data_IF_317456049259
#
_entry.id   IF_317456049259
#
_cell.length_a   1.000
_cell.length_b   1.000
_cell.length_c   1.000
_cell.angle_alpha   90.00
_cell.angle_beta   90.00
_cell.angle_gamma   90.00
#
_symmetry.space_group_name_H-M   'P 1'
#
loop_
_entity.id
_entity.type
_entity.pdbx_description
1 polymer ?
#
# COMPACT_ATOMS: atom_id res chain seq x y z
N UNK A 1 55.46 13.17 36.03
CA UNK A 1 53.93 13.82 35.54
C UNK A 1 54.00 14.23 34.53
N UNK A 2 54.72 15.18 33.69
CA UNK A 2 54.82 15.34 32.58
C UNK A 2 54.58 14.67 31.73
N UNK A 3 54.22 12.94 31.39
CA UNK A 3 54.13 12.37 30.78
C UNK A 3 52.71 11.86 31.13
N UNK A 4 51.92 11.94 32.05
CA UNK A 4 50.33 11.84 32.61
C UNK A 4 49.72 13.10 31.40
N UNK A 5 50.08 14.32 31.96
CA UNK A 5 49.63 15.49 31.55
C UNK A 5 50.11 15.14 29.66
N UNK A 6 50.70 14.44 29.55
CA UNK A 6 50.71 14.62 27.85
C UNK A 6 49.76 13.60 27.19
N UNK A 7 49.86 12.38 27.86
CA UNK A 7 49.02 11.82 27.37
C UNK A 7 47.47 12.06 27.60
N UNK A 8 47.69 12.50 28.77
CA UNK A 8 45.93 13.12 29.34
C UNK A 8 45.40 13.97 27.98
N UNK A 9 46.09 14.93 27.36
CA UNK A 9 45.77 15.99 26.62
C UNK A 9 45.90 15.54 25.26
N UNK A 10 46.39 14.18 24.69
CA UNK A 10 46.47 13.81 23.63
C UNK A 10 44.60 12.81 23.71
N UNK A 11 44.49 12.08 24.74
CA UNK A 11 43.49 11.79 24.85
C UNK A 11 42.40 12.74 24.79
N UNK A 12 42.42 13.93 25.34
CA UNK A 12 41.26 14.60 25.44
C UNK A 12 41.02 14.96 24.02
N UNK A 13 42.28 15.32 22.79
CA UNK A 13 42.66 16.23 21.52
C UNK A 13 41.65 14.97 20.86
N UNK A 14 41.75 13.94 20.94
CA UNK A 14 41.10 12.11 20.15
C UNK A 14 40.17 12.27 20.38
N UNK A 15 39.64 12.85 21.90
CA UNK A 15 37.81 12.70 21.63
C UNK A 15 37.38 13.84 21.52
N UNK A 16 37.94 14.86 21.64
CA UNK A 16 37.64 16.40 20.61
C UNK A 16 37.05 16.05 19.49
N UNK A 17 38.13 15.62 18.52
CA UNK A 17 38.16 15.06 17.07
C UNK A 17 36.64 14.03 16.87
N UNK A 18 36.78 13.16 17.65
CA UNK A 18 35.92 12.39 17.76
C UNK A 18 34.46 12.63 17.34
N UNK A 19 34.31 13.25 18.33
CA UNK A 19 33.06 13.90 18.73
C UNK A 19 32.90 15.38 17.88
N UNK A 20 33.49 15.70 17.27
CA UNK A 20 33.08 16.97 15.89
C UNK A 20 33.41 16.00 14.49
N UNK A 21 33.42 14.74 14.61
CA UNK A 21 33.32 14.06 13.38
C UNK A 21 31.85 13.37 13.90
N UNK A 22 31.66 13.01 14.96
CA UNK A 22 30.62 12.16 15.02
C UNK A 22 29.03 13.69 15.04
N UNK A 23 29.54 14.49 14.93
CA UNK A 23 28.77 15.78 14.33
C UNK A 23 28.17 16.17 13.06
N UNK A 24 29.76 16.34 12.75
CA UNK A 24 29.55 16.65 10.97
C UNK A 24 28.61 15.42 10.53
N UNK A 25 28.99 13.41 10.49
CA UNK A 25 28.11 13.03 10.35
C UNK A 25 26.67 12.64 10.54
N UNK A 26 26.59 12.94 11.95
CA UNK A 26 25.40 12.90 11.99
C UNK A 26 24.12 14.17 11.74
N UNK A 27 24.56 15.13 11.43
CA UNK A 27 23.81 16.75 10.99
C UNK A 27 23.48 17.25 12.01
N UNK A 28 24.56 17.09 13.38
CA UNK A 28 23.83 17.70 14.82
C UNK A 28 25.11 18.69 15.40
N UNK A 29 24.69 19.14 16.20
CA UNK A 29 25.45 19.96 17.05
C UNK A 29 24.79 20.32 18.60
N UNK A 30 25.78 20.64 19.28
CA UNK A 30 25.94 20.55 20.80
C UNK A 30 25.92 21.84 21.67
N UNK A 31 25.06 22.12 22.53
CA UNK A 31 25.05 22.81 23.37
C UNK A 31 25.17 22.89 24.93
N UNK A 32 25.66 23.76 25.65
CA UNK A 32 25.60 24.11 26.67
C UNK A 32 25.51 25.44 27.45
N UNK A 33 23.84 25.15 28.50
CA UNK A 33 23.71 26.44 29.09
C UNK A 33 24.02 26.09 30.53
N UNK A 34 25.13 26.64 31.03
CA UNK A 34 25.47 27.29 32.60
C UNK A 34 24.21 28.52 33.20
N UNK A 35 23.55 28.00 33.84
CA UNK A 35 21.86 28.53 34.18
C UNK A 35 22.43 29.39 35.07
N UNK A 36 23.27 29.44 36.28
CA UNK A 36 23.18 30.07 37.24
C UNK A 36 24.58 31.51 36.66
N UNK A 37 24.81 31.29 35.77
CA UNK A 37 25.89 32.42 35.15
C UNK A 37 25.43 32.92 33.42
N UNK A 38 24.08 32.45 33.19
CA UNK A 38 24.00 33.02 32.09
C UNK A 38 24.84 32.58 30.62
N UNK A 39 25.77 31.63 30.87
CA UNK A 39 26.89 31.27 29.40
C UNK A 39 26.32 29.98 29.20
N UNK A 40 26.41 30.36 27.48
CA UNK A 40 26.11 29.68 26.45
C UNK A 40 27.40 29.00 25.97
N UNK A 41 27.62 27.61 25.62
CA UNK A 41 28.97 27.30 25.01
C UNK A 41 28.29 26.36 23.64
N UNK A 42 28.79 26.74 22.10
CA UNK A 42 27.83 25.55 20.88
C UNK A 42 29.23 25.21 20.95
N UNK A 43 29.10 24.04 20.04
CA UNK A 43 30.07 23.16 19.46
C UNK A 43 30.42 23.76 18.58
N UNK A 44 31.56 23.74 17.23
CA UNK A 44 31.68 24.15 16.14
C UNK A 44 30.59 23.84 15.15
N UNK A 45 30.22 22.76 15.20
CA UNK A 45 28.73 22.13 14.12
C UNK A 45 27.77 22.87 14.13
N UNK A 46 27.15 23.68 15.56
CA UNK A 46 26.03 23.89 15.75
C UNK A 46 25.98 25.37 14.91
N UNK A 47 27.28 26.13 14.67
CA UNK A 47 27.61 27.71 14.14
C UNK A 47 27.36 27.28 12.34
N UNK A 48 27.96 26.40 12.11
CA UNK A 48 27.96 25.13 10.28
C UNK A 48 26.02 25.45 10.29
N UNK A 49 25.61 24.33 11.23
CA UNK A 49 24.27 24.26 11.30
C UNK A 49 23.30 25.73 10.83
N UNK A 50 23.69 26.51 11.45
CA UNK A 50 23.01 28.05 11.72
C UNK A 50 23.70 28.42 10.33
N UNK A 51 24.93 28.28 9.40
CA UNK A 51 25.29 28.90 8.27
C UNK A 51 25.91 29.67 8.98
N UNK A 52 26.76 29.88 9.69
CA UNK A 52 27.49 30.35 10.20
C UNK A 52 29.01 30.01 10.24
N UNK A 53 30.31 31.09 10.22
CA UNK A 53 31.85 29.89 10.87
C UNK A 53 31.77 29.57 11.97
N UNK A 54 32.67 28.77 12.94
CA UNK A 54 32.91 28.79 14.07
C UNK A 54 33.34 30.13 14.89
N UNK A 55 32.66 30.21 16.02
CA UNK A 55 32.52 31.36 17.28
C UNK A 55 32.38 32.39 16.30
N UNK A 56 31.69 32.85 15.11
CA UNK A 56 31.54 33.86 14.27
C UNK A 56 30.86 35.36 15.59
N UNK A 57 29.95 34.50 16.16
CA UNK A 57 28.93 35.53 16.77
C UNK A 57 29.21 34.79 18.43
N UNK A 58 28.86 35.93 19.50
CA UNK A 58 29.00 35.09 20.93
C UNK A 58 27.83 34.27 21.24
N UNK A 59 28.15 32.80 21.74
CA UNK A 59 26.60 32.08 22.18
C UNK A 59 25.94 32.76 23.09
N UNK A 60 24.81 33.00 22.59
CA UNK A 60 23.70 33.51 24.07
C UNK A 60 22.50 32.72 23.27
N UNK A 61 21.22 32.74 24.06
CA UNK A 61 19.89 32.09 23.32
C UNK A 61 19.65 33.86 22.53
N UNK A 62 19.67 35.07 23.05
CA UNK A 62 18.85 36.02 22.21
C UNK A 62 19.98 35.95 20.25
N UNK A 63 21.17 35.67 20.81
CA UNK A 63 21.97 35.48 19.26
C UNK A 63 21.54 34.07 18.42
N UNK A 64 21.25 33.13 19.25
CA UNK A 64 20.33 32.05 18.43
C UNK A 64 19.05 32.30 17.82
N UNK A 65 18.08 32.87 18.60
CA UNK A 65 16.97 33.63 18.19
C UNK A 65 16.92 34.20 16.73
N UNK A 66 17.75 34.92 16.29
CA UNK A 66 18.30 35.65 15.45
C UNK A 66 17.85 34.96 13.90
N UNK A 67 17.93 33.32 14.36
CA UNK A 67 18.44 32.94 13.20
C UNK A 67 16.92 31.82 13.50
N UNK A 68 16.02 31.66 14.21
CA UNK A 68 14.45 31.23 14.34
C UNK A 68 13.30 31.86 13.71
N UNK A 69 13.13 31.20 13.08
CA UNK A 69 11.39 31.50 11.73
C UNK A 69 11.03 32.21 13.00
N UNK A 70 10.26 32.99 12.53
CA UNK A 70 9.92 34.51 13.40
C UNK A 70 8.51 33.94 14.01
N UNK A 71 7.98 32.56 13.05
CA UNK A 71 6.60 31.84 13.64
C UNK A 71 6.82 30.60 14.68
N UNK A 72 8.12 30.81 15.19
CA UNK A 72 8.55 29.62 16.16
C UNK A 72 9.36 30.31 17.29
N UNK A 73 9.43 31.15 17.41
CA UNK A 73 10.37 32.54 18.08
C UNK A 73 9.85 32.08 19.83
N UNK A 74 8.00 32.19 19.54
CA UNK A 74 7.69 32.97 20.80
C UNK A 74 8.01 31.12 21.43
N UNK A 75 7.05 29.85 21.15
CA UNK A 75 7.06 28.78 21.11
C UNK A 75 8.18 28.14 21.58
N UNK A 76 9.57 28.69 20.87
CA UNK A 76 10.61 28.22 21.38
C UNK A 76 11.46 28.69 22.55
N UNK A 77 10.86 30.09 22.85
CA UNK A 77 11.63 30.82 24.27
C UNK A 77 10.28 30.36 25.34
N UNK A 78 9.04 29.77 25.47
CA UNK A 78 8.10 29.02 26.22
C UNK A 78 8.84 27.74 26.44
N UNK A 79 9.15 27.33 25.40
CA UNK A 79 9.63 25.36 26.05
C UNK A 79 11.21 25.95 26.58
N UNK A 80 12.06 26.81 26.51
CA UNK A 80 13.36 27.16 27.29
C UNK A 80 12.88 27.47 28.27
N UNK A 81 12.26 28.01 28.60
CA UNK A 81 11.60 28.43 30.63
C UNK A 81 11.24 27.17 31.18
N UNK A 82 10.26 26.38 30.17
CA UNK A 82 10.19 25.30 30.78
C UNK A 82 11.22 23.96 30.76
N UNK A 83 12.57 24.20 30.52
CA UNK A 83 13.57 23.72 30.47
C UNK A 83 14.52 23.72 31.76
N UNK A 84 13.99 24.37 32.28
CA UNK A 84 14.42 25.08 33.58
C UNK A 84 13.60 24.44 34.77
N UNK A 85 12.29 24.57 34.51
CA UNK A 85 11.59 23.63 35.55
C UNK A 85 11.86 22.29 35.71
N UNK A 86 12.11 21.25 34.85
CA UNK A 86 12.07 19.97 34.29
C UNK A 86 13.34 19.34 34.31
N UNK A 87 13.58 18.23 34.16
CA UNK A 87 15.14 17.11 34.39
C UNK A 87 14.83 16.62 32.77
N UNK A 88 14.10 16.33 31.99
CA UNK A 88 14.36 16.08 30.86
C UNK A 88 13.06 16.95 29.79
N UNK A 89 13.42 17.30 28.77
CA UNK A 89 12.82 18.09 27.75
C UNK A 89 12.30 17.47 26.96
N UNK A 90 11.06 17.51 26.31
CA UNK A 90 10.38 17.28 25.23
C UNK A 90 10.95 17.61 24.14
N UNK A 91 11.36 16.61 22.92
CA UNK A 91 11.60 17.05 21.81
C UNK A 91 11.51 18.21 21.15
N UNK A 92 11.63 19.13 20.77
CA UNK A 92 11.44 20.38 20.06
C UNK A 92 11.60 20.62 18.94
N UNK A 93 10.71 20.91 17.98
CA UNK A 93 11.01 21.13 16.58
C UNK A 93 10.93 22.66 16.03
N UNK A 94 11.65 23.15 15.67
CA UNK A 94 11.97 24.61 15.24
C UNK A 94 12.46 24.77 14.07
N UNK A 95 11.84 25.80 13.13
CA UNK A 95 12.67 26.17 11.64
C UNK A 95 13.64 27.34 11.73
N UNK A 96 15.11 27.50 11.72
CA UNK A 96 15.55 27.98 11.29
C UNK A 96 15.72 29.30 9.77
N UNK A 97 16.30 30.27 9.87
CA UNK A 97 16.62 31.17 8.50
C UNK A 97 18.21 31.13 8.37
N UNK A 98 18.85 30.28 6.76
CA UNK A 98 20.06 30.84 6.79
C UNK A 98 20.56 32.50 6.53
N UNK A 99 21.43 33.08 6.91
CA UNK A 99 22.00 34.08 5.69
C UNK A 99 21.64 34.11 4.20
N UNK A 100 21.43 33.07 3.38
CA UNK A 100 20.79 32.84 2.14
C UNK A 100 19.91 32.49 1.96
N UNK A 101 18.91 32.97 3.14
CA UNK A 101 17.48 32.52 2.87
C UNK A 101 16.78 31.31 3.31
N UNK A 102 17.87 30.21 2.78
CA UNK A 102 16.86 29.15 2.82
C UNK A 102 16.81 28.51 4.43
N UNK A 103 15.67 27.50 4.51
CA UNK A 103 14.34 26.85 5.65
C UNK A 103 15.40 25.77 6.07
N UNK A 104 15.78 25.87 7.10
CA UNK A 104 16.38 24.16 8.26
C UNK A 104 15.27 24.13 8.94
N UNK A 105 14.95 22.68 8.97
CA UNK A 105 14.42 22.07 10.04
C UNK A 105 14.84 21.99 11.08
N UNK A 106 14.99 22.16 12.31
CA UNK A 106 16.03 21.69 13.52
C UNK A 106 14.60 20.94 14.51
N UNK A 107 15.28 19.71 14.71
CA UNK A 107 15.16 19.12 15.87
C UNK A 107 15.65 18.88 17.42
N UNK A 108 15.87 19.54 18.07
CA UNK A 108 16.32 19.59 19.53
C UNK A 108 16.11 19.43 20.94
N UNK A 109 16.77 18.71 21.59
CA UNK A 109 16.89 17.97 22.66
C UNK A 109 17.78 18.28 23.59
N UNK A 110 17.93 18.23 25.14
CA UNK A 110 18.32 18.61 26.02
C UNK A 110 18.00 18.28 27.30
N UNK A 111 18.65 17.92 28.18
CA UNK A 111 18.75 17.00 29.55
C UNK A 111 19.71 17.90 30.80
N UNK A 112 19.14 18.07 31.82
CA UNK A 112 19.73 18.87 33.22
C UNK A 112 20.71 17.77 33.35
N UNK A 113 21.94 18.23 33.70
CA UNK A 113 22.95 18.11 34.30
C UNK A 113 23.66 18.90 35.59
N UNK A 114 23.75 17.87 36.49
CA UNK A 114 24.69 18.97 37.71
C UNK A 114 26.27 19.05 37.68
N UNK A 115 26.91 19.77 38.05
CA UNK A 115 28.49 19.67 37.80
C UNK A 115 28.46 18.81 39.09
N UNK A 116 29.68 18.82 39.59
CA UNK A 116 30.42 18.06 41.12
C UNK A 116 29.86 19.53 42.60
N UNK A 117 29.96 20.50 41.79
CA UNK A 117 29.87 21.79 42.79
C UNK A 117 28.24 22.04 43.00
N UNK A 118 27.26 20.93 42.45
CA UNK A 118 26.00 21.36 42.51
C UNK A 118 25.34 22.11 41.91
N UNK A 119 26.42 23.31 40.85
CA UNK A 119 25.54 23.90 39.77
C UNK A 119 24.68 23.14 38.38
N UNK A 120 23.61 23.89 38.52
CA UNK A 120 22.74 23.08 37.11
C UNK A 120 23.40 23.61 36.05
N UNK A 121 23.24 22.73 35.00
CA UNK A 121 23.42 23.08 33.64
C UNK A 121 22.31 22.05 32.49
N UNK A 122 21.95 22.54 31.70
CA UNK A 122 21.24 22.24 30.92
C UNK A 122 22.41 21.92 29.52
N UNK A 123 22.17 20.57 28.89
CA UNK A 123 23.14 19.81 27.77
C UNK A 123 22.45 19.32 26.54
N UNK A 124 22.25 20.37 25.44
CA UNK A 124 21.29 20.05 24.46
C UNK A 124 22.09 19.42 23.13
N UNK A 125 21.49 18.72 22.07
CA UNK A 125 21.40 18.75 20.98
C UNK A 125 20.50 19.34 19.93
N UNK A 126 21.45 19.55 18.70
CA UNK A 126 20.33 20.32 17.84
C UNK A 126 20.70 19.47 16.13
N UNK A 127 19.79 18.79 15.55
CA UNK A 127 20.28 17.56 14.62
C UNK A 127 19.39 18.59 13.83
N UNK A 128 19.81 18.66 12.57
CA UNK A 128 19.35 19.40 11.10
C UNK A 128 18.46 17.70 10.94
N UNK A 129 16.69 17.87 10.47
CA UNK A 129 16.04 17.36 10.10
C UNK A 129 15.71 17.68 8.48
N UNK A 130 16.06 18.51 7.71
CA UNK A 130 15.53 18.98 6.23
C UNK A 130 15.32 17.98 5.58
N UNK A 131 16.39 17.17 5.34
CA UNK A 131 16.33 16.08 4.11
C UNK A 131 15.04 15.08 4.65
N UNK A 132 14.85 14.53 5.98
CA UNK A 132 13.94 13.69 6.84
C UNK A 132 12.66 14.65 6.02
N UNK A 133 12.28 15.63 6.60
CA UNK A 133 11.00 16.88 6.91
C UNK A 133 10.73 16.79 5.12
N UNK A 134 11.69 17.11 4.04
CA UNK A 134 11.26 17.41 2.88
C UNK A 134 11.00 16.36 1.96
N UNK A 135 11.68 15.09 2.54
CA UNK A 135 11.33 13.54 1.75
C UNK A 135 10.23 13.29 2.69
N UNK A 136 9.42 13.74 3.85
CA UNK A 136 7.95 12.88 4.10
C UNK A 136 7.22 13.91 3.04
N UNK A 137 7.48 15.76 2.92
CA UNK A 137 6.55 16.49 2.62
C UNK A 137 6.16 16.01 0.89
N UNK A 138 7.53 15.51 0.26
CA UNK A 138 7.37 15.30 -0.92
C UNK A 138 6.85 13.68 -1.66
N UNK A 139 6.75 12.85 -0.32
CA UNK A 139 5.84 11.65 -0.17
C UNK A 139 4.91 11.80 0.23
N UNK A 140 4.12 13.03 0.97
CA UNK A 140 2.73 13.25 0.84
C UNK A 140 1.96 14.02 -0.22
N UNK A 141 2.51 14.54 -1.08
CA UNK A 141 2.31 15.34 -1.94
C UNK A 141 2.22 14.83 -3.20
N UNK A 142 3.04 13.18 -3.68
CA UNK A 142 3.00 11.97 -4.21
C UNK A 142 1.29 11.64 -3.54
N UNK A 143 1.41 11.29 -2.79
CA UNK A 143 0.03 10.52 -1.83
C UNK A 143 -0.57 11.10 -2.80
N UNK A 144 -1.18 12.63 -2.53
CA UNK A 144 -1.89 13.33 -2.90
C UNK A 144 -2.52 13.35 -4.58
N UNK A 145 -1.45 13.31 -5.41
CA UNK A 145 -1.40 13.30 -6.03
C UNK A 145 -1.98 11.99 -7.29
N UNK A 146 -1.49 11.12 -6.69
CA UNK A 146 -1.66 9.57 -6.70
C UNK A 146 -3.49 9.43 -6.28
N UNK A 147 -3.47 10.03 -5.31
CA UNK A 147 -5.27 9.43 -4.93
C UNK A 147 -6.19 10.37 -5.73
N UNK A 148 -5.59 11.14 -6.21
CA UNK A 148 -6.58 12.30 -7.24
C UNK A 148 -7.05 12.11 -8.45
N UNK A 149 -5.65 11.47 -9.08
CA UNK A 149 -5.60 10.59 -10.53
C UNK A 149 -6.36 9.39 -10.71
N UNK A 150 -6.47 8.77 -9.14
CA UNK A 150 -6.71 7.43 -9.05
C UNK A 150 -7.97 7.67 -8.80
N UNK A 151 -8.97 8.64 -8.29
CA UNK A 151 -10.56 9.24 -7.92
C UNK A 151 -10.75 9.56 -10.16
N UNK A 152 -9.82 10.31 -10.18
CA UNK A 152 -10.48 10.65 -11.76
C UNK A 152 -10.60 9.75 -12.94
N UNK A 153 -9.88 8.93 -12.73
CA UNK A 153 -9.88 7.81 -13.43
C UNK A 153 -11.03 6.45 -13.28
N UNK A 154 -11.10 6.90 -12.44
CA UNK A 154 -12.46 5.84 -11.71
C UNK A 154 -13.71 6.56 -12.11
N UNK A 155 -13.69 7.61 -12.01
CA UNK A 155 -14.91 8.37 -12.14
C UNK A 155 -15.12 8.73 -13.83
N UNK A 156 -13.85 8.98 -14.68
CA UNK A 156 -14.29 8.72 -16.43
C UNK A 156 -14.34 7.22 -16.54
N UNK A 157 -13.96 6.15 -15.93
CA UNK A 157 -14.39 4.79 -16.09
C UNK A 157 -15.54 4.26 -16.30
N UNK A 158 -16.36 5.33 -15.32
CA UNK A 158 -17.19 4.80 -14.75
C UNK A 158 -18.63 5.86 -16.06
N UNK A 159 -18.08 7.13 -15.94
CA UNK A 159 -18.82 7.33 -17.30
C UNK A 159 -18.67 7.24 -18.51
N UNK A 160 -17.31 6.87 -18.95
CA UNK A 160 -17.28 5.90 -21.13
C UNK A 160 -17.85 4.88 -20.42
N UNK A 161 -18.11 4.00 -19.43
CA UNK A 161 -19.19 2.57 -19.30
C UNK A 161 -20.33 2.86 -19.71
N UNK A 162 -20.99 3.77 -18.52
CA UNK A 162 -22.01 4.05 -18.88
C UNK A 162 -22.66 4.54 -20.58
N UNK A 163 -21.66 5.10 -21.10
CA UNK A 163 -22.25 6.00 -22.08
C UNK A 163 -22.03 4.74 -23.30
N UNK A 164 -21.19 3.82 -22.85
CA UNK A 164 -20.73 2.61 -23.68
C UNK A 164 -21.84 1.30 -23.80
N UNK A 165 -22.85 1.49 -22.78
CA UNK A 165 -23.87 0.87 -22.40
C UNK A 165 -25.25 0.85 -22.92
N UNK A 166 -25.42 1.93 -22.93
CA UNK A 166 -26.60 2.54 -23.39
C UNK A 166 -26.88 2.03 -24.98
N UNK A 167 -26.04 2.83 -25.96
CA UNK A 167 -25.68 2.18 -27.76
C UNK A 167 -25.96 0.63 -27.93
N UNK A 168 -24.70 0.34 -26.68
CA UNK A 168 -24.75 -1.46 -27.01
C UNK A 168 -25.65 -2.66 -26.56
N UNK A 169 -26.74 -1.49 -25.50
CA UNK A 169 -27.96 -1.81 -25.17
C UNK A 169 -29.36 -2.36 -26.15
N UNK A 170 -29.12 -0.53 -27.37
CA UNK A 170 -29.99 -0.01 -28.45
C UNK A 170 -29.67 -1.57 -29.62
N UNK A 171 -28.26 -1.63 -29.53
CA UNK A 171 -28.02 -2.74 -30.89
C UNK A 171 -28.17 -4.33 -30.48
N UNK A 172 -28.34 -4.12 -28.95
CA UNK A 172 -28.77 -5.70 -28.94
C UNK A 172 -30.54 -5.70 -28.63
N UNK A 173 -30.89 -5.18 -28.39
CA UNK A 173 -32.42 -4.84 -28.50
C UNK A 173 -32.82 -5.31 -30.03
N UNK A 174 -32.31 -4.46 -31.34
CA UNK A 174 -32.66 -4.37 -32.73
C UNK A 174 -32.08 -5.39 -33.28
N UNK A 175 -31.03 -6.02 -32.68
CA UNK A 175 -30.86 -7.46 -33.15
C UNK A 175 -32.34 -8.60 -32.66
N UNK A 176 -32.36 -8.72 -31.41
CA UNK A 176 -33.49 -9.37 -30.78
C UNK A 176 -34.95 -8.65 -31.45
N UNK A 177 -34.91 -7.85 -32.02
CA UNK A 177 -36.15 -7.93 -32.75
C UNK A 177 -35.81 -8.04 -34.38
N UNK A 178 -34.81 -7.74 -35.11
CA UNK A 178 -34.51 -8.64 -36.17
C UNK A 178 -34.57 -10.07 -36.08
N UNK A 179 -34.37 -10.48 -34.93
CA UNK A 179 -34.64 -12.18 -35.42
C UNK A 179 -36.05 -12.60 -35.36
N UNK A 180 -36.47 -11.92 -33.98
CA UNK A 180 -38.23 -11.81 -33.73
C UNK A 180 -39.19 -11.71 -35.38
N UNK A 181 -38.78 -11.04 -35.85
CA UNK A 181 -39.34 -10.13 -36.98
C UNK A 181 -39.77 -10.89 -38.18
N UNK A 182 -37.97 -11.17 -37.97
CA UNK A 182 -37.14 -12.06 -39.77
C UNK A 182 -37.38 -13.56 -39.74
N UNK A 183 -37.59 -14.14 -38.85
CA UNK A 183 -37.41 -15.61 -38.12
C UNK A 183 -38.14 -16.49 -39.82
N UNK A 184 -36.94 -17.30 -39.82
CA UNK A 184 -37.20 -17.53 -41.31
C UNK A 184 -36.95 -17.30 -42.56
N UNK A 185 -36.57 -15.88 -43.09
CA UNK A 185 -36.24 -15.17 -44.13
C UNK A 185 -34.83 -14.79 -44.39
N UNK A 186 -34.28 -15.20 -43.11
CA UNK A 186 -32.54 -14.96 -43.65
C UNK A 186 -32.19 -16.00 -44.51
N UNK A 187 -30.91 -15.64 -45.18
CA UNK A 187 -30.10 -16.87 -45.84
C UNK A 187 -29.47 -17.44 -44.64
N UNK A 188 -28.82 -18.74 -45.14
CA UNK A 188 -28.06 -19.22 -44.05
C UNK A 188 -26.84 -18.02 -44.21
N UNK A 189 -25.93 -17.55 -44.67
CA UNK A 189 -25.53 -16.17 -44.32
C UNK A 189 -25.56 -15.18 -43.75
N UNK A 190 -26.75 -14.97 -44.33
CA UNK A 190 -27.71 -13.49 -43.63
C UNK A 190 -27.80 -13.76 -41.76
N UNK A 191 -27.86 -15.54 -41.18
CA UNK A 191 -27.72 -15.68 -40.21
C UNK A 191 -26.44 -15.99 -39.26
N UNK A 192 -25.63 -16.48 -40.11
CA UNK A 192 -24.26 -16.70 -39.81
C UNK A 192 -23.59 -15.10 -39.39
N UNK A 193 -24.10 -14.15 -40.06
CA UNK A 193 -23.54 -12.74 -39.70
C UNK A 193 -24.20 -12.12 -38.68
N UNK A 194 -25.18 -12.39 -38.52
CA UNK A 194 -26.48 -11.90 -36.96
C UNK A 194 -25.99 -12.79 -35.74
N UNK A 195 -25.79 -13.79 -35.86
CA UNK A 195 -24.99 -14.35 -34.78
C UNK A 195 -23.60 -13.48 -34.05
N UNK A 196 -22.57 -13.74 -35.37
CA UNK A 196 -21.45 -12.84 -34.87
C UNK A 196 -21.51 -11.27 -34.40
N UNK A 197 -22.28 -10.71 -34.98
CA UNK A 197 -22.67 -9.28 -34.56
C UNK A 197 -23.21 -9.36 -32.86
N UNK A 198 -24.28 -10.57 -33.07
CA UNK A 198 -24.63 -10.54 -31.55
C UNK A 198 -23.92 -11.12 -30.18
N UNK A 199 -23.15 -11.93 -30.81
CA UNK A 199 -21.92 -12.46 -30.26
C UNK A 199 -20.98 -11.39 -29.74
N UNK A 200 -20.71 -10.51 -31.09
CA UNK A 200 -19.96 -9.12 -30.74
C UNK A 200 -20.35 -8.38 -29.52
N UNK A 201 -21.76 -8.11 -29.50
CA UNK A 201 -22.33 -7.21 -28.94
C UNK A 201 -22.18 -7.38 -27.75
N UNK A 202 -22.73 -8.65 -27.15
CA UNK A 202 -22.59 -10.00 -26.26
C UNK A 202 -20.93 -8.98 -25.42
N UNK A 203 -20.21 -9.81 -26.20
CA UNK A 203 -18.76 -9.47 -25.57
C UNK A 203 -18.32 -7.89 -25.18
N UNK A 204 -18.72 -7.23 -25.99
CA UNK A 204 -18.07 -5.40 -25.94
C UNK A 204 -19.40 -5.31 -24.20
N UNK A 205 -20.33 -6.05 -23.86
CA UNK A 205 -21.21 -5.78 -23.00
C UNK A 205 -20.48 -6.27 -21.35
N UNK A 206 -19.86 -7.85 -21.79
CA UNK A 206 -19.45 -8.38 -20.43
C UNK A 206 -18.59 -7.43 -20.09
N UNK A 207 -17.16 -6.70 -21.40
CA UNK A 207 -16.04 -6.05 -20.76
C UNK A 207 -16.50 -5.01 -20.59
N UNK A 208 -17.57 -4.39 -20.84
CA UNK A 208 -17.94 -2.90 -19.62
C UNK A 208 -18.09 -3.31 -18.41
N UNK A 209 -18.91 -3.85 -18.43
CA UNK A 209 -19.43 -4.80 -16.96
C UNK A 209 -18.27 -4.99 -16.14
N UNK A 210 -17.30 -6.01 -16.65
CA UNK A 210 -16.13 -5.97 -15.99
C UNK A 210 -15.31 -4.89 -15.68
N UNK A 211 -15.52 -4.02 -16.55
CA UNK A 211 -14.54 -2.63 -16.42
C UNK A 211 -15.02 -2.11 -15.39
N UNK A 212 -16.76 -1.51 -15.20
CA UNK A 212 -17.09 -1.07 -14.42
C UNK A 212 -16.57 -2.21 -12.50
N UNK A 213 -16.98 -3.03 -12.88
CA UNK A 213 -16.39 -4.07 -11.39
C UNK A 213 -15.06 -3.66 -10.97
N UNK A 214 -14.07 -3.67 -12.06
CA UNK A 214 -13.13 -2.77 -11.85
C UNK A 214 -12.34 -1.71 -10.91
N UNK A 215 -13.56 -0.66 -11.64
CA UNK A 215 -13.67 0.72 -11.06
C UNK A 215 -14.23 0.40 -9.93
N UNK A 216 -15.23 -0.19 -9.69
CA UNK A 216 -16.01 0.23 -8.53
C UNK A 216 -15.03 -0.76 -7.32
N UNK A 217 -14.14 -1.68 -7.57
CA UNK A 217 -13.20 -2.34 -6.48
C UNK A 217 -12.20 -0.95 -5.96
N UNK A 218 -11.90 -0.25 -6.92
CA UNK A 218 -11.37 1.09 -6.44
C UNK A 218 -11.34 1.98 -5.50
N UNK A 219 -12.69 2.14 -5.15
CA UNK A 219 -13.34 3.07 -4.05
C UNK A 219 -12.71 2.79 -2.71
N UNK A 220 -12.37 3.57 -2.38
CA UNK A 220 -11.92 3.87 -1.24
C UNK A 220 -13.13 3.49 -0.03
N UNK A 221 -13.98 4.15 -0.49
CA UNK A 221 -15.00 4.13 0.87
C UNK A 221 -15.81 2.90 1.60
N UNK A 222 -14.97 1.51 2.06
CA UNK A 222 -15.55 0.51 1.95
C UNK A 222 -15.19 -0.18 2.75
N UNK A 223 -16.29 -0.13 3.65
CA UNK A 223 -16.02 -0.70 5.61
C UNK A 223 -16.13 -1.76 5.40
N UNK A 224 -14.56 -2.07 6.23
CA UNK A 224 -14.31 -3.72 6.89
C UNK A 224 -15.52 -4.27 8.08
N UNK A 225 -16.00 -5.27 7.79
CA UNK A 225 -16.77 -5.83 8.54
C UNK A 225 -16.73 -7.20 8.62
N UNK A 226 -16.35 -7.58 10.08
CA UNK A 226 -16.49 -9.16 10.80
C UNK A 226 -17.27 -10.02 10.07
N UNK A 227 -17.06 -10.67 9.38
CA UNK A 227 -17.76 -11.57 8.54
C UNK A 227 -17.49 -12.75 8.29
N UNK A 228 -18.35 -13.49 8.29
CA UNK A 228 -18.41 -15.61 8.45
C UNK A 228 -18.13 -15.60 6.86
N UNK A 229 -16.76 -16.14 6.49
CA UNK A 229 -16.64 -16.52 5.03
C UNK A 229 -17.02 -17.44 4.32
N UNK A 230 -18.14 -18.15 5.48
CA UNK A 230 -18.77 -19.67 4.94
C UNK A 230 -19.85 -18.81 4.52
N UNK A 231 -20.58 -17.89 4.83
CA UNK A 231 -21.79 -17.36 4.23
C UNK A 231 -21.13 -16.57 3.04
N UNK A 232 -20.53 -16.05 2.72
CA UNK A 232 -19.72 -15.18 1.29
C UNK A 232 -20.00 -16.52 0.87
N UNK A 233 -19.38 -17.74 0.77
CA UNK A 233 -18.56 -18.27 0.12
C UNK A 233 -20.07 -19.22 -0.60
N UNK A 234 -21.32 -19.47 0.47
CA UNK A 234 -22.11 -20.18 -0.60
C UNK A 234 -23.02 -18.93 -1.30
N UNK A 235 -23.37 -17.57 -0.82
CA UNK A 235 -23.83 -16.85 -1.48
C UNK A 235 -23.15 -16.97 -2.75
N UNK A 236 -21.54 -16.97 -2.91
CA UNK A 236 -20.60 -16.76 -4.72
C UNK A 236 -21.39 -18.03 -5.42
N UNK A 237 -21.34 -19.31 -4.41
CA UNK A 237 -22.28 -20.55 -4.64
C UNK A 237 -23.61 -20.32 -5.59
N UNK A 238 -24.83 -19.67 -5.27
CA UNK A 238 -25.50 -18.79 -5.89
C UNK A 238 -25.42 -18.25 -7.06
N UNK A 239 -24.59 -17.74 -6.92
CA UNK A 239 -24.13 -16.71 -8.68
C UNK A 239 -23.60 -17.76 -9.23
N UNK A 240 -23.21 -19.04 -9.16
CA UNK A 240 -22.93 -20.06 -10.52
C UNK A 240 -23.90 -21.00 -10.25
N UNK A 241 -24.43 -21.17 -9.53
CA UNK A 241 -25.65 -22.61 -9.41
C UNK A 241 -26.16 -23.47 -10.26
N UNK A 242 -26.49 -22.61 -11.30
CA UNK A 242 -27.16 -23.23 -12.90
C UNK A 242 -25.66 -23.88 -13.09
N UNK A 243 -24.54 -23.27 -13.68
CA UNK A 243 -23.97 -23.97 -14.15
C UNK A 243 -23.21 -25.29 -13.03
N UNK A 244 -23.26 -25.08 -11.89
CA UNK A 244 -22.83 -26.39 -11.03
C UNK A 244 -23.67 -27.08 -11.11
N UNK A 245 -25.10 -27.23 -11.74
CA UNK A 245 -26.41 -28.23 -11.64
C UNK A 245 -25.87 -28.79 -13.06
N UNK A 246 -25.60 -28.06 -14.36
CA UNK A 246 -25.25 -28.48 -15.80
C UNK A 246 -23.90 -29.39 -15.59
N UNK A 247 -23.25 -28.80 -15.12
CA UNK A 247 -21.77 -29.37 -15.39
C UNK A 247 -21.67 -30.80 -14.38
N UNK A 248 -22.97 -30.56 -12.97
CA UNK A 248 -22.92 -31.76 -12.25
C UNK A 248 -21.66 -32.03 -11.38
N UNK A 249 -21.13 -30.44 -11.28
CA UNK A 249 -19.83 -30.15 -10.74
C UNK A 249 -19.64 -30.42 -9.04
N UNK A 250 -18.70 -31.15 -8.58
CA UNK A 250 -18.18 -31.56 -6.65
C UNK A 250 -17.28 -30.60 -6.16
N UNK A 251 -18.20 -29.70 -5.56
CA UNK A 251 -17.59 -28.61 -4.44
C UNK A 251 -17.22 -29.12 -3.20
N UNK A 252 -16.54 -28.97 -2.70
CA UNK A 252 -16.35 -29.25 -1.46
C UNK A 252 -15.53 -28.01 -0.77
N UNK A 253 -15.68 -27.92 0.79
CA UNK A 253 -15.16 -26.57 1.41
C UNK A 253 -14.77 -26.99 2.76
N UNK A 254 -13.11 -26.88 3.28
CA UNK A 254 -13.06 -27.12 4.24
C UNK A 254 -14.36 -25.39 5.43
N UNK A 255 -14.50 -25.62 6.65
CA UNK A 255 -15.12 -24.66 7.50
C UNK A 255 -14.10 -23.53 7.10
N UNK A 256 -14.62 -22.66 7.00
CA UNK A 256 -13.81 -21.19 6.54
C UNK A 256 -14.30 -19.95 7.74
N UNK A 257 -13.00 -19.15 8.17
CA UNK A 257 -12.96 -18.60 9.57
C UNK A 257 -13.84 -17.47 9.14
N UNK A 258 -14.18 -16.57 10.53
CA UNK A 258 -14.46 -15.37 10.50
C UNK A 258 -13.46 -14.34 10.26
N UNK A 259 -13.44 -13.13 9.13
CA UNK A 259 -12.65 -12.50 8.92
C UNK A 259 -13.11 -10.93 8.99
N UNK A 260 -11.96 -9.78 8.80
CA UNK A 260 -12.83 -8.42 9.06
C UNK A 260 -12.35 -8.20 7.67
N UNK A 261 -13.42 -8.01 6.93
CA UNK A 261 -13.70 -8.11 5.39
C UNK A 261 -14.32 -7.11 4.45
N UNK A 262 -14.32 -6.49 3.42
CA UNK A 262 -15.10 -5.93 2.70
C UNK A 262 -16.19 -7.02 1.81
N UNK A 263 -17.35 -7.16 2.66
CA UNK A 263 -18.46 -8.22 2.07
C UNK A 263 -18.46 -8.55 0.63
N UNK A 264 -18.93 -7.40 -0.28
CA UNK A 264 -19.26 -7.61 -1.53
C UNK A 264 -17.94 -8.36 -2.07
N UNK A 265 -16.94 -7.41 -2.11
CA UNK A 265 -15.43 -8.13 -2.69
C UNK A 265 -15.11 -9.61 -2.48
N UNK A 266 -14.67 -9.99 -0.93
CA UNK A 266 -14.93 -11.27 -0.58
C UNK A 266 -15.79 -12.23 -1.68
N UNK A 267 -17.15 -11.47 -1.28
CA UNK A 267 -18.03 -12.71 -2.08
C UNK A 267 -17.77 -12.59 -4.13
N UNK A 268 -17.19 -11.42 -4.58
CA UNK A 268 -16.83 -11.68 -5.71
C UNK A 268 -15.50 -12.29 -6.20
N UNK A 269 -14.66 -12.15 -4.57
CA UNK A 269 -13.66 -12.83 -5.55
C UNK A 269 -13.84 -14.43 -5.45
N UNK A 270 -14.88 -14.99 -4.29
CA UNK A 270 -14.84 -16.63 -4.77
C UNK A 270 -16.12 -16.88 -5.83
N UNK A 271 -17.01 -15.68 -6.13
CA UNK A 271 -17.59 -16.39 -7.61
C UNK A 271 -16.24 -16.45 -8.97
N UNK A 272 -15.94 -14.79 -8.79
CA UNK A 272 -15.00 -15.37 -9.87
C UNK A 272 -13.73 -16.57 -10.04
N UNK A 273 -13.43 -16.94 -8.99
CA UNK A 273 -12.39 -18.39 -8.65
C UNK A 273 -13.42 -19.30 -9.08
N UNK A 274 -14.76 -19.35 -8.42
CA UNK A 274 -15.66 -20.85 -8.94
C UNK A 274 -16.17 -20.60 -10.42
N UNK A 275 -16.23 -19.61 -10.90
CA UNK A 275 -16.66 -19.38 -12.03
C UNK A 275 -15.31 -20.01 -13.34
N UNK A 276 -14.40 -19.34 -12.93
CA UNK A 276 -13.33 -19.91 -13.39
C UNK A 276 -12.88 -21.18 -13.57
N UNK A 277 -13.08 -21.88 -11.87
CA UNK A 277 -13.13 -23.33 -12.20
C UNK A 277 -13.86 -24.45 -12.81
N UNK A 278 -14.89 -23.70 -12.76
CA UNK A 278 -16.27 -24.44 -13.98
C UNK A 278 -15.97 -24.32 -15.20
N UNK A 279 -15.22 -23.20 -15.73
CA UNK A 279 -15.26 -22.56 -17.50
C UNK A 279 -14.21 -23.33 -17.81
N UNK A 280 -12.86 -23.64 -17.01
CA UNK A 280 -11.69 -23.97 -17.21
C UNK A 280 -11.58 -25.76 -17.06
N UNK A 281 -12.97 -26.40 -17.76
CA UNK A 281 -12.73 -27.86 -17.15
C UNK A 281 -12.55 -28.67 -18.86
N UNK A 282 -12.45 -29.31 -18.95
CA UNK A 282 -11.80 -30.31 -20.15
C UNK A 282 -13.51 -31.04 -20.60
N UNK A 283 -14.05 -31.48 -21.92
CA UNK A 283 -15.22 -31.95 -22.11
C UNK A 283 -15.22 -33.23 -21.50
N UNK A 284 -16.35 -33.35 -20.96
CA UNK A 284 -16.58 -34.90 -20.66
C UNK A 284 -16.00 -34.79 -19.35
N UNK A 285 -15.69 -34.05 -18.61
CA UNK A 285 -14.51 -34.33 -17.41
C UNK A 285 -15.78 -33.24 -16.19
N UNK A 286 -16.06 -34.17 -14.98
CA UNK A 286 -16.47 -33.50 -13.80
C UNK A 286 -15.98 -32.86 -13.19
N UNK A 287 -16.23 -31.38 -13.18
CA UNK A 287 -15.60 -30.59 -12.44
C UNK A 287 -15.31 -30.86 -10.99
N UNK A 288 -14.05 -30.81 -10.25
CA UNK A 288 -13.75 -31.19 -8.99
C UNK A 288 -13.13 -29.95 -8.25
N UNK A 289 -13.62 -29.13 -7.48
CA UNK A 289 -13.63 -28.19 -6.76
C UNK A 289 -12.94 -28.14 -4.82
N UNK A 290 -12.56 -28.05 -4.70
CA UNK A 290 -11.58 -28.17 -3.60
C UNK A 290 -11.19 -27.14 -2.70
N UNK A 291 -11.79 -26.42 -1.43
CA UNK A 291 -11.80 -25.05 -1.03
C UNK A 291 -10.70 -25.85 0.77
N UNK A 292 -9.69 -25.54 0.56
CA UNK A 292 -8.99 -25.72 2.25
C UNK A 292 -8.74 -24.76 2.86
N UNK A 293 -8.62 -24.79 3.74
CA UNK A 293 -8.40 -23.26 5.04
C UNK A 293 -7.14 -23.82 6.01
N UNK A 294 -6.42 -22.98 6.20
CA UNK A 294 -5.37 -23.30 7.85
C UNK A 294 -5.38 -21.87 7.64
N UNK A 295 -4.78 -21.80 9.22
CA UNK A 295 -4.25 -20.32 9.73
C UNK A 295 -2.46 -20.56 9.71
N UNK A 296 -1.95 -19.62 9.05
CA UNK A 296 -0.01 -19.38 9.13
C UNK A 296 0.22 -18.78 9.73
N UNK A 297 1.73 -18.91 9.60
CA UNK A 297 2.51 -17.62 10.49
C UNK A 297 3.19 -17.28 9.34
N UNK A 298 3.20 -16.06 9.69
CA UNK A 298 3.95 -15.25 7.78
C UNK A 298 5.17 -15.59 7.86
N UNK A 299 6.49 -16.47 9.01
CA UNK A 299 7.83 -16.57 8.87
C UNK A 299 8.25 -17.93 8.46
N UNK A 300 6.40 -18.67 8.41
CA UNK A 300 6.40 -20.48 7.78
C UNK A 300 5.81 -20.40 6.56
N UNK A 301 5.51 -19.13 5.77
CA UNK A 301 5.63 -19.49 4.36
C UNK A 301 6.16 -18.86 3.32
N UNK A 302 7.21 -19.24 2.34
CA UNK A 302 7.70 -19.11 1.47
C UNK A 302 7.54 -17.83 1.17
N UNK A 303 5.99 -17.78 0.49
CA UNK A 303 5.52 -16.70 -0.33
C UNK A 303 5.15 -15.43 0.17
N UNK A 304 5.25 -15.03 1.57
CA UNK A 304 4.98 -14.33 2.42
C UNK A 304 6.00 -13.50 3.02
N UNK A 305 7.22 -13.08 2.36
CA UNK A 305 8.46 -12.17 2.28
C UNK A 305 8.05 -11.05 2.78
N UNK A 306 7.26 -10.22 2.25
CA UNK A 306 6.75 -8.97 2.73
C UNK A 306 6.04 -8.76 3.02
N UNK A 307 5.17 -9.75 4.12
CA UNK A 307 4.16 -9.72 4.90
C UNK A 307 4.36 -8.83 6.17
N UNK A 308 3.29 -7.95 6.53
CA UNK A 308 3.09 -6.67 7.53
C UNK A 308 2.73 -7.07 8.62
N UNK A 309 1.91 -8.51 8.81
CA UNK A 309 1.31 -9.08 9.37
C UNK A 309 2.05 -10.49 9.89
N UNK A 310 1.50 -10.93 11.39
CA UNK A 310 2.47 -11.95 11.83
C UNK A 310 1.43 -13.60 11.61
N UNK A 311 0.20 -13.36 11.14
CA UNK A 311 -0.56 -14.31 11.13
C UNK A 311 -1.58 -14.19 9.58
N UNK A 312 -1.69 -15.18 8.93
CA UNK A 312 -2.61 -15.09 7.42
C UNK A 312 -3.81 -16.14 7.94
N UNK A 313 -4.93 -16.04 7.16
CA UNK A 313 -5.87 -16.99 6.92
C UNK A 313 -5.43 -17.52 5.38
N UNK A 314 -4.91 -18.72 5.45
CA UNK A 314 -4.58 -19.33 3.67
C UNK A 314 -5.76 -20.04 3.37
N UNK A 315 -6.63 -19.69 2.63
CA UNK A 315 -7.44 -20.36 1.45
C UNK A 315 -6.52 -20.75 -0.01
N UNK A 316 -6.99 -21.76 -0.13
CA UNK A 316 -6.61 -22.73 -1.58
C UNK A 316 -8.02 -23.02 -2.45
N UNK A 317 -8.19 -22.75 -3.47
CA UNK A 317 -8.95 -23.41 -4.26
C UNK A 317 -8.53 -24.15 -5.34
N UNK A 318 -8.78 -25.39 -5.18
CA UNK A 318 -7.81 -26.03 -6.03
C UNK A 318 -9.07 -27.22 -6.88
N UNK A 319 -8.95 -26.91 -8.53
CA UNK A 319 -9.59 -27.29 -9.22
C UNK A 319 -8.73 -28.49 -10.40
N UNK A 320 -9.58 -29.22 -10.92
CA UNK A 320 -8.97 -30.18 -11.48
C UNK A 320 -9.00 -30.03 -13.50
N UNK A 321 -9.38 -28.85 -13.96
CA UNK A 321 -9.03 -27.72 -14.58
C UNK A 321 -8.04 -28.68 -15.99
N UNK A 322 -8.23 -27.70 -16.82
CA UNK A 322 -6.94 -27.69 -17.87
C UNK A 322 -5.89 -27.46 -17.46
N UNK A 323 -5.50 -26.73 -16.50
CA UNK A 323 -4.38 -26.05 -15.82
C UNK A 323 -4.05 -24.83 -16.74
N UNK A 324 -2.51 -24.26 -16.40
CA UNK A 324 -1.76 -23.75 -17.04
C UNK A 324 -0.07 -23.79 -17.12
N UNK A 325 0.62 -23.46 -18.19
CA UNK A 325 2.01 -23.33 -17.51
C UNK A 325 2.47 -22.94 -16.48
N UNK A 326 3.35 -23.42 -15.69
CA UNK A 326 3.44 -21.81 -14.42
C UNK A 326 4.28 -20.85 -14.53
N UNK A 327 5.37 -20.63 -15.97
CA UNK A 327 6.12 -19.40 -16.40
C UNK A 327 4.72 -17.95 -16.25
N UNK A 328 3.31 -18.17 -16.27
CA UNK A 328 2.45 -17.67 -16.83
C UNK A 328 1.31 -17.39 -15.65
N UNK A 329 2.15 -17.92 -14.30
CA UNK A 329 1.11 -17.64 -12.90
C UNK A 329 1.49 -16.30 -12.82
N UNK A 330 2.04 -15.18 -13.07
CA UNK A 330 1.94 -13.94 -12.71
C UNK A 330 1.07 -12.89 -13.60
N UNK A 331 1.51 -13.60 -14.92
CA UNK A 331 0.34 -13.09 -16.33
C UNK A 331 -1.06 -13.21 -16.28
N UNK A 332 -1.47 -13.96 -15.77
CA UNK A 332 -3.21 -14.59 -15.55
C UNK A 332 -3.54 -13.06 -14.69
N UNK A 333 -2.92 -12.74 -13.62
CA UNK A 333 -3.56 -11.62 -12.60
C UNK A 333 -3.39 -10.29 -13.75
N UNK A 334 -2.78 -10.57 -14.61
CA UNK A 334 -2.78 -8.80 -15.47
C UNK A 334 -3.94 -8.76 -16.33
N UNK A 335 -4.39 -7.35 -16.63
CA UNK A 335 -5.65 -7.24 -16.94
C UNK A 335 -5.81 -7.45 -18.53
N UNK A 336 -6.85 -8.20 -18.77
CA UNK A 336 -7.00 -8.30 -20.19
C UNK A 336 -6.00 -9.43 -20.70
N UNK A 337 -5.68 -9.93 -20.11
CA UNK A 337 -4.69 -11.58 -19.81
C UNK A 337 -5.06 -12.49 -19.78
N UNK A 338 -5.16 -13.45 -21.08
CA UNK A 338 -5.49 -14.63 -21.83
C UNK A 338 -4.67 -15.53 -21.80
N UNK A 339 -4.67 -16.74 -21.36
CA UNK A 339 -3.84 -17.74 -22.43
C UNK A 339 -4.05 -18.61 -23.19
N UNK A 340 -5.74 -19.00 -23.09
CA UNK A 340 -6.43 -19.88 -24.37
C UNK A 340 -7.09 -18.77 -25.28
N UNK A 341 -7.56 -19.40 -26.43
CA UNK A 341 -7.71 -18.78 -27.94
C UNK A 341 -9.23 -18.63 -27.72
N UNK A 342 -10.32 -17.66 -28.29
CA UNK A 342 -10.92 -17.11 -28.09
C UNK A 342 -12.20 -18.21 -28.11
N UNK A 343 -11.76 -18.85 -29.38
CA UNK A 343 -12.69 -20.41 -29.86
C UNK A 343 -13.10 -21.30 -28.73
N UNK A 344 -11.92 -21.92 -27.61
CA UNK A 344 -12.62 -23.08 -26.89
C UNK A 344 -13.14 -22.12 -25.46
N UNK A 345 -12.87 -21.26 -25.24
CA UNK A 345 -13.09 -20.77 -23.64
C UNK A 345 -14.09 -19.09 -23.75
N UNK A 346 -14.56 -19.02 -23.74
CA UNK A 346 -15.46 -17.58 -23.77
C UNK A 346 -14.84 -16.42 -22.28
N UNK A 347 -14.74 -15.67 -22.65
CA UNK A 347 -14.36 -14.36 -21.36
C UNK A 347 -13.78 -13.32 -21.65
N UNK A 348 -13.78 -12.47 -20.75
CA UNK A 348 -13.11 -11.06 -20.74
C UNK A 348 -11.16 -11.22 -20.18
N UNK A 349 -11.03 -11.56 -19.34
CA UNK A 349 -9.60 -11.59 -19.08
C UNK A 349 -9.42 -10.67 -17.65
N UNK A 350 -10.53 -10.06 -17.28
CA UNK A 350 -10.39 -9.56 -16.56
C UNK A 350 -10.96 -10.09 -14.45
N UNK A 351 -11.32 -11.11 -14.70
CA UNK A 351 -11.63 -11.86 -13.67
C UNK A 351 -10.68 -11.83 -11.95
N UNK A 352 -9.34 -12.41 -13.02
CA UNK A 352 -8.51 -12.78 -11.78
C UNK A 352 -7.50 -11.61 -11.81
N UNK A 353 -7.58 -10.49 -12.42
CA UNK A 353 -7.04 -9.05 -12.07
C UNK A 353 -8.04 -8.06 -10.89
N UNK A 354 -9.24 -8.79 -10.97
CA UNK A 354 -10.29 -8.03 -9.90
C UNK A 354 -10.18 -9.15 -8.53
N UNK A 355 -10.04 -10.38 -8.76
CA UNK A 355 -9.34 -10.96 -7.59
C UNK A 355 -7.98 -10.45 -6.85
N UNK A 356 -6.95 -10.09 -7.62
CA UNK A 356 -5.69 -9.65 -7.02
C UNK A 356 -5.49 -8.58 -6.92
N UNK A 357 -6.83 -7.61 -7.18
CA UNK A 357 -7.26 -6.20 -6.81
C UNK A 357 -8.01 -6.51 -5.57
N UNK A 358 -9.10 -7.17 -5.13
CA UNK A 358 -9.30 -7.42 -4.03
C UNK A 358 -8.62 -7.78 -3.04
N UNK A 359 -8.17 -8.76 -3.28
CA UNK A 359 -6.69 -9.17 -2.19
C UNK A 359 -5.80 -7.87 -1.59
N UNK A 360 -5.17 -6.95 -2.84
CA UNK A 360 -4.34 -6.21 -2.17
C UNK A 360 -5.40 -5.32 -1.43
N UNK A 361 -6.36 -4.50 -1.75
CA UNK A 361 -7.31 -3.99 -0.84
C UNK A 361 -7.37 -4.46 0.57
N UNK A 362 -6.87 -5.69 0.71
CA UNK A 362 -7.10 -6.31 2.07
C UNK A 362 -5.68 -6.89 2.82
N UNK A 363 -4.55 -5.94 2.12
CA UNK A 363 -3.29 -6.16 1.97
C UNK A 363 -3.09 -7.66 2.65
N UNK A 364 -3.76 -8.38 1.15
CA UNK A 364 -3.19 -9.75 1.28
C UNK A 364 -2.50 -10.06 0.51
N UNK A 365 -2.53 -11.67 -0.06
CA UNK A 365 -1.68 -11.58 -0.82
C UNK A 365 -2.04 -13.18 -1.62
N UNK A 366 -2.22 -13.40 -3.44
CA UNK A 366 -2.94 -14.41 -4.57
C UNK A 366 -1.87 -14.90 -4.90
N UNK A 367 -1.55 -16.04 -4.84
CA UNK A 367 -0.46 -16.84 -6.00
C UNK A 367 -1.83 -17.61 -6.67
N UNK A 368 -1.14 -18.39 -7.65
CA UNK A 368 -1.42 -19.06 -8.50
C UNK A 368 -0.60 -20.05 -9.00
N UNK A 369 -0.47 -21.84 -9.00
CA UNK A 369 -0.28 -22.79 -9.64
C UNK A 369 -0.95 -23.09 -10.50
N UNK A 370 -0.15 -23.41 -11.25
CA UNK A 370 -0.95 -24.33 -12.57
C UNK A 370 -0.30 -25.63 -12.70
N UNK A 371 -0.89 -26.60 -13.60
CA UNK A 371 -0.44 -28.17 -14.12
C UNK A 371 -1.07 -27.99 -15.42
N UNK A 372 0.02 -28.35 -16.53
CA UNK A 372 -1.41 -28.41 -17.69
C UNK A 372 -1.68 -29.76 -17.60
N UNK A 373 -3.26 -30.19 -17.96
CA UNK A 373 -3.87 -31.18 -17.79
C UNK A 373 -3.95 -31.84 -16.91
N UNK A 374 -3.64 -31.49 -15.35
CA UNK A 374 -4.11 -31.51 -14.39
C UNK A 374 -5.11 -30.65 -13.20
N UNK A 375 -4.39 -29.38 -13.53
CA UNK A 375 -5.71 -28.43 -12.65
C UNK A 375 -4.95 -27.13 -12.25
N UNK A 376 -5.53 -26.20 -11.85
CA UNK A 376 -4.78 -25.02 -10.98
C UNK A 376 -5.27 -25.09 -9.25
N UNK A 377 -4.03 -24.17 -8.90
CA UNK A 377 -4.60 -23.76 -7.77
C UNK A 377 -4.05 -22.32 -7.11
N UNK A 378 -5.22 -21.75 -6.91
CA UNK A 378 -5.16 -20.24 -6.48
C UNK A 378 -5.26 -20.25 -4.71
N UNK A 379 -3.76 -20.03 -4.26
CA UNK A 379 -3.98 -19.36 -2.80
C UNK A 379 -3.86 -18.01 -2.20
N UNK A 380 -5.08 -17.89 -1.54
CA UNK A 380 -5.17 -16.70 -0.93
C UNK A 380 -4.93 -16.41 0.41
N UNK A 381 -4.19 -15.64 0.87
CA UNK A 381 -3.77 -15.30 2.46
C UNK A 381 -4.65 -14.15 2.52
N UNK A 382 -5.45 -13.85 3.54
CA UNK A 382 -6.13 -12.42 4.20
C UNK A 382 -5.42 -12.17 5.61
N UNK A 383 -4.88 -11.16 6.16
CA UNK A 383 -4.50 -11.01 7.53
C UNK A 383 -5.16 -11.36 8.74
N UNK A 384 -4.76 -12.17 9.73
CA UNK A 384 -5.59 -12.03 10.63
C UNK A 384 -5.57 -10.55 11.47
N UNK A 385 -7.01 -10.12 11.53
CA UNK A 385 -7.22 -8.97 12.20
C UNK A 385 -6.45 -9.04 13.91
#
# INVERSE_FOLDING_TARGET
DLKNIKTKNDQLLIFKESTNQSEIIGKHGNWIWHIDSNIFAYSDNLYRLLGEEPQSFEATFDNFLKFVHPEDVEKLAEDLDKMIAVEELPITNYRIIQKNGSIKYLKAYAKSFYSVNGQKRLIGNTSDVTDEIESILTLEEHNLELERNNKELSAFNYAASHDLQEPLRKIQTFISRLEEKEEGKFSDSGRQYLERIKSAATRMRLLIDDLLQFSRTNKPDKEFISSDLNDLFENAKQDVVEIILEKKAQITSDALPKATVIVFQIQQLFSNLLSNSLKYIKEETVPIIKINYSKVKASEEPDLIKASKSFYHKITFTDNGIGFEQKYADQIFQLFSRLHNKKEYSGTGVGLSICKKIVDNHQGFIFAKGEINVGATFTIYLPVS
#
